data_IF_341883002815
#
_entry.id   IF_341883002815
#
_cell.length_a   1.000
_cell.length_b   1.000
_cell.length_c   1.000
_cell.angle_alpha   90.00
_cell.angle_beta   90.00
_cell.angle_gamma   90.00
#
_symmetry.space_group_name_H-M   'P 1'
#
loop_
_entity.id
_entity.type
_entity.pdbx_description
1 polymer ?
#
# COMPACT_ATOMS: atom_id res chain seq x y z
N UNK A 1 -16.01 -7.06 16.02
CA UNK A 1 -17.77 -6.51 15.06
C UNK A 1 -18.47 -7.66 14.71
N UNK A 2 -19.69 -7.11 14.18
CA UNK A 2 -20.65 -8.10 13.73
C UNK A 2 -20.32 -8.57 12.30
N UNK A 3 -21.41 -8.85 11.77
CA UNK A 3 -21.68 -9.36 9.92
C UNK A 3 -22.19 -8.51 9.25
N UNK A 4 -21.82 -8.25 8.26
CA UNK A 4 -20.94 -8.40 7.41
C UNK A 4 -19.86 -7.40 7.52
N UNK A 5 -18.71 -8.08 7.70
CA UNK A 5 -17.02 -6.81 7.15
C UNK A 5 -16.32 -7.88 6.62
N UNK A 6 -15.48 -6.62 6.44
CA UNK A 6 -14.01 -6.85 5.43
C UNK A 6 -12.99 -7.26 6.49
N UNK A 7 -12.21 -8.74 6.23
CA UNK A 7 -11.27 -9.04 7.51
C UNK A 7 -9.66 -9.09 6.53
N UNK A 8 -8.83 -8.17 6.84
CA UNK A 8 -7.43 -8.29 6.00
C UNK A 8 -6.11 -9.12 6.88
N UNK A 9 -5.68 -9.91 6.54
CA UNK A 9 -4.13 -10.31 6.92
C UNK A 9 -3.25 -9.27 6.89
N UNK A 10 -2.56 -8.62 7.65
CA UNK A 10 -1.82 -7.41 8.02
C UNK A 10 0.03 -8.74 7.12
N UNK A 11 -0.64 -9.92 7.59
CA UNK A 11 0.46 -10.77 7.21
C UNK A 11 1.03 -11.32 5.42
N UNK A 12 -0.37 -10.69 5.18
CA UNK A 12 -0.26 -11.51 3.99
C UNK A 12 0.06 -10.30 2.90
N UNK A 13 -0.74 -8.91 3.73
CA UNK A 13 -0.15 -8.04 2.96
C UNK A 13 1.30 -7.49 2.57
N UNK A 14 1.97 -8.08 3.75
CA UNK A 14 3.74 -7.40 4.11
C UNK A 14 4.07 -8.31 3.11
N UNK A 15 3.85 -10.21 3.55
CA UNK A 15 4.46 -11.19 2.71
C UNK A 15 4.31 -10.75 0.89
N UNK A 16 3.05 -10.57 0.48
CA UNK A 16 3.04 -10.02 -1.22
C UNK A 16 3.79 -8.81 -1.25
N UNK A 17 4.18 -8.20 -1.28
CA UNK A 17 4.48 -6.42 -0.94
C UNK A 17 6.28 -6.98 -1.61
N UNK A 18 6.70 -7.79 -0.17
CA UNK A 18 8.19 -8.11 0.20
C UNK A 18 8.72 -8.79 -1.31
N UNK A 19 7.67 -10.08 -1.69
CA UNK A 19 8.17 -11.13 -2.53
C UNK A 19 7.86 -10.49 -3.87
N UNK A 20 7.32 -8.85 -4.30
CA UNK A 20 7.19 -8.58 -5.28
C UNK A 20 8.45 -7.42 -5.27
N UNK A 21 8.66 -6.62 -4.55
CA UNK A 21 9.55 -5.77 -4.03
C UNK A 21 10.95 -6.50 -4.38
N UNK A 22 11.38 -6.87 -3.53
CA UNK A 22 12.94 -8.33 -3.66
C UNK A 22 12.95 -8.98 -5.16
N UNK A 23 12.25 -9.44 -5.76
CA UNK A 23 11.79 -9.84 -7.13
C UNK A 23 12.74 -9.01 -8.21
N UNK A 24 12.92 -7.22 -7.45
CA UNK A 24 13.81 -6.25 -8.46
C UNK A 24 14.62 -6.33 -7.49
N UNK A 25 15.72 -6.55 -6.77
CA UNK A 25 16.47 -6.74 -5.63
C UNK A 25 17.66 -5.71 -6.37
N UNK A 26 17.90 -6.40 -7.84
CA UNK A 26 19.41 -6.04 -8.76
C UNK A 26 18.87 -4.98 -9.57
N UNK A 27 17.72 -4.14 -9.41
CA UNK A 27 17.29 -2.65 -9.88
C UNK A 27 17.44 -1.86 -9.09
N UNK A 28 17.90 -0.45 -9.32
CA UNK A 28 16.81 0.76 -8.91
C UNK A 28 15.79 0.96 -8.88
N UNK A 29 14.79 0.53 -8.19
CA UNK A 29 13.29 0.10 -8.16
C UNK A 29 12.66 1.29 -7.17
N UNK A 30 11.17 1.66 -7.56
CA UNK A 30 10.20 1.92 -6.83
C UNK A 30 8.79 1.23 -7.01
N UNK A 31 8.85 0.86 -5.89
CA UNK A 31 7.42 -0.31 -5.69
C UNK A 31 6.42 0.60 -5.53
N UNK A 32 5.22 1.05 -6.49
CA UNK A 32 4.54 1.44 -6.28
C UNK A 32 2.89 0.86 -6.28
N UNK A 33 2.16 1.20 -5.02
CA UNK A 33 0.98 0.43 -4.91
C UNK A 33 -0.25 1.14 -5.70
N UNK A 34 -1.13 0.12 -6.08
CA UNK A 34 -2.02 0.85 -7.04
C UNK A 34 -3.43 0.94 -6.07
N UNK A 35 -3.63 2.46 -6.01
CA UNK A 35 -4.80 2.83 -4.50
C UNK A 35 -5.54 2.67 -5.25
N UNK A 36 -6.19 2.83 -6.45
CA UNK A 36 -7.95 1.96 -6.59
C UNK A 36 -7.77 0.30 -6.62
N UNK A 37 -7.10 -0.39 -5.97
CA UNK A 37 -7.07 -1.47 -6.07
C UNK A 37 -7.79 -1.64 -4.14
N UNK A 38 -7.17 -0.63 -3.25
CA UNK A 38 -7.85 -1.01 -2.22
C UNK A 38 -7.07 0.70 -1.44
N UNK A 39 -7.93 1.61 -1.04
CA UNK A 39 -7.81 2.62 -0.66
C UNK A 39 -7.96 3.00 0.99
N UNK A 40 -8.07 1.86 1.58
CA UNK A 40 -7.81 1.80 3.46
C UNK A 40 -6.67 2.62 3.96
N UNK A 41 -6.62 3.51 4.78
CA UNK A 41 -5.80 4.35 4.60
C UNK A 41 -4.59 3.22 5.74
N UNK A 42 -4.94 2.18 6.47
CA UNK A 42 -4.34 1.73 7.27
C UNK A 42 -3.77 0.48 6.56
N UNK A 43 -3.92 -0.36 5.35
CA UNK A 43 -3.23 -0.24 4.37
C UNK A 43 -2.36 0.41 3.55
N UNK A 44 -2.84 1.71 3.07
CA UNK A 44 -1.74 2.60 2.59
C UNK A 44 -0.77 2.85 3.90
N UNK A 45 -1.01 2.73 4.81
CA UNK A 45 0.05 3.11 6.15
C UNK A 45 0.95 2.02 5.92
N UNK A 46 0.33 0.55 5.88
CA UNK A 46 1.39 -0.35 6.59
C UNK A 46 2.46 -0.45 4.78
N UNK A 47 2.00 -0.23 4.10
CA UNK A 47 2.53 -0.34 2.49
C UNK A 47 3.94 1.11 2.62
N UNK A 48 3.76 1.80 2.72
CA UNK A 48 4.09 3.51 3.35
C UNK A 48 5.43 2.60 4.21
N UNK A 49 5.24 2.25 5.11
CA UNK A 49 6.31 1.84 6.35
C UNK A 49 6.95 0.44 5.59
N UNK A 50 6.58 -0.37 4.63
CA UNK A 50 7.56 -0.95 4.18
C UNK A 50 8.59 -0.59 3.25
N UNK A 51 7.92 0.81 2.79
CA UNK A 51 8.86 1.89 1.81
C UNK A 51 8.14 2.24 0.53
N UNK A 52 6.84 1.21 0.17
CA UNK A 52 5.64 1.85 -0.91
C UNK A 52 5.62 2.73 -1.36
N UNK A 53 6.08 3.35 -2.79
CA UNK A 53 5.30 4.68 -3.07
C UNK A 53 3.30 3.88 -3.46
N UNK A 54 2.84 4.81 -4.00
CA UNK A 54 1.62 4.70 -4.25
C UNK A 54 1.65 5.63 -5.62
N UNK A 55 0.82 4.65 -6.36
CA UNK A 55 0.09 4.74 -8.12
C UNK A 55 -1.27 5.41 -7.71
N UNK A 56 -1.63 6.65 -7.91
CA UNK A 56 -2.83 7.08 -7.77
C UNK A 56 -3.27 7.91 -8.80
N UNK A 57 -4.51 8.17 -9.38
CA UNK A 57 -5.23 8.27 -10.48
C UNK A 57 -6.36 9.51 -9.80
N UNK A 58 -6.49 10.20 -9.04
CA UNK A 58 -7.37 10.99 -8.35
C UNK A 58 -6.78 12.22 -7.35
N UNK A 59 -6.88 12.93 -6.90
CA UNK A 59 -6.70 14.04 -5.76
C UNK A 59 -7.35 13.81 -4.44
N UNK A 60 -8.34 12.36 -4.85
CA UNK A 60 -8.73 11.95 -3.38
C UNK A 60 -8.25 10.50 -2.77
N UNK A 61 -7.83 9.69 -4.13
CA UNK A 61 -6.22 9.25 -3.31
C UNK A 61 -4.73 9.63 -2.86
N UNK A 62 -4.68 10.70 -3.64
CA UNK A 62 -3.39 11.46 -2.93
C UNK A 62 -3.47 12.07 -1.65
N UNK A 63 -4.85 12.49 -1.49
CA UNK A 63 -5.19 12.83 -0.16
C UNK A 63 -4.69 11.68 1.25
N UNK A 64 -5.52 10.48 0.41
CA UNK A 64 -5.65 9.33 1.12
C UNK A 64 -4.08 8.60 1.75
N UNK A 65 -3.67 8.98 0.69
CA UNK A 65 -1.81 8.66 0.80
C UNK A 65 -0.98 9.51 1.31
N UNK A 66 -1.55 10.86 1.67
CA UNK A 66 -0.76 11.74 1.98
C UNK A 66 -1.39 11.52 3.83
N UNK A 67 -2.82 11.48 4.18
CA UNK A 67 -3.03 11.22 5.12
C UNK A 67 -2.29 9.24 5.95
N UNK A 68 -2.24 8.78 4.77
CA UNK A 68 -1.52 7.34 5.54
C UNK A 68 0.08 7.84 5.62
N UNK A 69 0.72 8.70 5.66
CA UNK A 69 2.03 9.08 6.04
C UNK A 69 3.03 8.69 5.12
N UNK A 70 2.35 8.88 3.43
CA UNK A 70 3.47 8.51 2.42
C UNK A 70 3.98 9.81 2.41
N UNK A 71 5.48 10.16 1.98
CA UNK A 71 6.18 11.17 1.69
C UNK A 71 5.40 11.93 0.31
N UNK A 72 5.38 13.43 0.53
CA UNK A 72 5.15 14.24 -0.78
C UNK A 72 6.03 14.30 -1.34
#
# INVERSE_FOLDING_TARGET
VGTPFYCYSHATLTRHFNAFDEAFSDVDHLTCFSVKSCSNIAILSLFASLGSGMDIVSGGELYRALKAGVPA
#
